data_IF_759041598105
#
_entry.id   IF_759041598105
#
_cell.length_a   1.000
_cell.length_b   1.000
_cell.length_c   1.000
_cell.angle_alpha   90.00
_cell.angle_beta   90.00
_cell.angle_gamma   90.00
#
_symmetry.space_group_name_H-M   'P 1'
#
loop_
_entity.id
_entity.type
_entity.pdbx_description
1 polymer ?
#
# COMPACT_ATOMS: atom_id res chain seq x y z
N UNK A 1 -3.67 7.79 23.97
CA UNK A 1 -3.84 9.04 23.71
C UNK A 1 -5.12 9.77 24.74
N UNK A 2 -4.68 10.97 25.48
CA UNK A 2 -5.68 11.51 26.27
C UNK A 2 -6.58 11.87 25.61
N UNK A 3 -6.94 13.19 24.06
CA UNK A 3 -7.52 13.49 23.56
C UNK A 3 -7.13 13.02 21.99
N UNK A 4 -8.32 12.85 21.21
CA UNK A 4 -8.18 12.82 19.92
C UNK A 4 -7.56 13.59 19.26
N UNK A 5 -6.05 13.42 18.26
CA UNK A 5 -5.38 14.70 17.93
C UNK A 5 -4.40 13.76 16.87
N UNK A 6 -4.37 15.03 15.90
CA UNK A 6 -3.34 14.72 14.45
C UNK A 6 -2.27 14.81 14.86
N UNK A 7 -1.02 13.81 14.95
CA UNK A 7 0.16 14.35 15.02
C UNK A 7 1.00 14.03 13.50
N UNK A 8 1.96 15.51 13.67
CA UNK A 8 2.85 15.23 12.48
C UNK A 8 4.28 14.59 12.93
N UNK A 9 4.88 13.80 11.68
CA UNK A 9 6.23 13.41 12.29
C UNK A 9 7.60 14.48 12.46
N UNK A 10 8.52 14.41 13.06
CA UNK A 10 9.70 15.08 13.31
C UNK A 10 10.02 15.93 11.98
N UNK A 11 10.02 17.22 11.75
CA UNK A 11 10.82 17.72 10.82
C UNK A 11 12.49 17.77 10.56
N UNK A 12 12.76 17.26 9.62
CA UNK A 12 14.26 17.50 9.53
C UNK A 12 15.05 18.40 9.93
N UNK A 13 15.03 18.89 10.67
CA UNK A 13 15.69 20.34 11.49
C UNK A 13 15.27 20.39 12.96
N UNK A 14 14.70 19.21 13.60
CA UNK A 14 14.56 19.38 15.15
C UNK A 14 15.70 18.43 15.86
N UNK A 15 16.96 18.79 15.06
CA UNK A 15 18.03 18.37 15.92
C UNK A 15 17.52 18.27 17.76
N UNK A 16 17.44 16.84 17.96
CA UNK A 16 17.44 16.21 19.00
C UNK A 16 18.10 14.89 18.52
N UNK A 17 19.14 14.29 18.36
CA UNK A 17 19.77 13.25 17.46
C UNK A 17 20.61 12.20 19.55
N UNK A 18 20.26 13.09 20.59
CA UNK A 18 20.59 12.81 22.21
C UNK A 18 19.27 12.57 22.16
N UNK A 19 18.33 13.19 22.02
CA UNK A 19 17.07 12.58 22.27
C UNK A 19 16.55 11.34 22.10
N UNK A 20 16.74 11.44 20.35
CA UNK A 20 16.39 10.14 19.63
C UNK A 20 16.57 8.81 20.15
N UNK A 21 17.99 8.68 20.72
CA UNK A 21 18.14 7.15 21.34
C UNK A 21 17.04 7.24 22.77
N UNK A 22 17.13 7.92 23.32
CA UNK A 22 16.19 7.76 24.84
C UNK A 22 15.24 7.95 24.57
N UNK A 23 14.25 8.18 23.14
CA UNK A 23 12.93 8.18 22.95
C UNK A 23 12.65 6.77 22.33
N UNK A 24 13.93 6.16 21.19
CA UNK A 24 13.81 5.10 21.01
C UNK A 24 13.88 3.93 22.27
N UNK A 25 14.40 4.27 23.10
CA UNK A 25 14.74 3.13 23.79
C UNK A 25 13.36 3.19 24.95
N UNK A 26 12.85 4.12 24.95
CA UNK A 26 11.84 3.82 25.64
C UNK A 26 10.07 3.70 24.88
N UNK A 27 10.20 3.89 23.84
CA UNK A 27 9.24 3.51 22.72
C UNK A 27 9.38 1.74 22.34
N UNK A 28 10.31 1.09 22.69
CA UNK A 28 10.34 -0.06 22.69
C UNK A 28 9.95 -0.78 24.30
N UNK A 29 9.72 -0.13 25.21
CA UNK A 29 9.31 -0.31 26.33
C UNK A 29 7.64 -0.01 26.41
N UNK A 30 7.84 1.07 25.23
CA UNK A 30 5.58 0.84 24.83
C UNK A 30 4.81 0.10 24.37
N UNK A 31 6.07 -0.92 22.93
CA UNK A 31 5.41 -1.11 22.23
C UNK A 31 5.57 -2.56 23.06
N UNK A 32 6.34 -3.60 23.73
CA UNK A 32 6.43 -4.14 25.03
C UNK A 32 5.37 -4.64 26.29
N UNK A 33 3.99 -3.30 26.06
CA UNK A 33 2.80 -3.42 26.61
C UNK A 33 1.87 -4.32 26.31
N UNK A 34 2.57 -5.08 24.83
CA UNK A 34 1.32 -5.38 23.88
C UNK A 34 -0.18 -6.09 23.68
N UNK A 35 -0.86 -5.92 25.67
CA UNK A 35 -2.49 -6.28 25.78
C UNK A 35 -2.90 -5.22 26.44
N UNK A 36 -1.93 -3.74 27.10
CA UNK A 36 -2.87 -2.85 27.53
C UNK A 36 -2.75 -3.05 28.81
N UNK A 37 -3.11 -1.86 29.62
CA UNK A 37 -2.70 -2.18 31.15
C UNK A 37 -4.22 -1.73 32.08
N UNK A 38 -5.02 -1.83 32.77
CA UNK A 38 -5.64 -1.26 33.41
C UNK A 38 -5.16 -0.65 34.58
N UNK A 39 -4.65 0.88 34.04
CA UNK A 39 -4.18 2.11 34.80
C UNK A 39 -4.49 3.24 33.98
N UNK A 40 -4.60 4.26 35.06
CA UNK A 40 -4.74 5.79 34.28
C UNK A 40 -3.21 6.02 33.25
N UNK A 41 -3.48 7.70 32.49
CA UNK A 41 -2.22 7.64 31.62
C UNK A 41 -1.60 8.20 32.34
N UNK A 42 -1.34 8.42 33.67
CA UNK A 42 -0.74 9.56 34.52
C UNK A 42 0.21 8.02 34.87
N UNK A 43 -0.56 7.27 35.61
CA UNK A 43 0.56 6.02 36.52
C UNK A 43 0.98 5.73 34.91
N UNK A 44 0.66 5.77 33.98
CA UNK A 44 1.36 4.65 33.14
C UNK A 44 2.58 5.70 32.27
N UNK A 45 2.35 7.22 32.14
CA UNK A 45 3.36 8.13 32.16
C UNK A 45 4.43 8.08 33.23
N UNK A 46 4.70 7.99 34.02
CA UNK A 46 5.06 7.47 36.11
C UNK A 46 5.93 6.30 35.64
N UNK A 47 5.42 5.22 34.92
CA UNK A 47 5.56 3.76 35.07
C UNK A 47 6.72 3.95 33.97
N UNK A 48 6.66 5.06 32.58
CA UNK A 48 7.54 4.73 31.73
C UNK A 48 8.54 6.02 32.21
N UNK A 49 8.55 6.73 33.04
CA UNK A 49 9.44 7.99 33.51
C UNK A 49 9.39 8.52 32.76
N UNK A 50 8.32 8.89 31.85
CA UNK A 50 7.67 9.91 30.51
C UNK A 50 6.91 11.08 31.21
N UNK A 51 7.48 12.56 30.65
CA UNK A 51 6.44 13.61 31.27
C UNK A 51 5.35 13.46 29.68
N UNK A 52 4.80 13.78 29.78
CA UNK A 52 3.66 14.04 28.92
C UNK A 52 4.63 14.84 27.04
N UNK A 53 4.86 15.97 27.46
CA UNK A 53 5.51 16.03 26.10
C UNK A 53 6.56 15.66 25.51
N UNK A 54 7.35 14.85 25.90
CA UNK A 54 8.10 13.68 25.98
C UNK A 54 7.26 12.07 25.34
N UNK A 55 6.48 12.14 25.75
CA UNK A 55 5.57 11.01 25.38
C UNK A 55 4.94 11.18 24.22
N UNK A 56 4.53 12.77 23.61
CA UNK A 56 4.44 12.98 21.98
C UNK A 56 5.23 12.86 21.51
N UNK A 57 6.59 13.64 22.18
CA UNK A 57 7.74 13.40 21.42
C UNK A 57 8.12 12.35 21.14
N UNK A 58 8.08 11.40 21.65
CA UNK A 58 8.10 9.98 21.00
C UNK A 58 7.11 9.24 20.30
N UNK A 59 6.21 9.68 20.23
CA UNK A 59 4.86 9.26 19.44
C UNK A 59 5.20 9.73 17.98
N UNK A 60 5.98 11.24 17.93
CA UNK A 60 5.95 11.86 16.71
C UNK A 60 7.10 11.40 15.88
N UNK A 61 7.99 10.58 16.53
CA UNK A 61 9.50 10.10 16.24
C UNK A 61 9.06 8.98 15.67
N UNK A 62 7.92 8.20 15.79
CA UNK A 62 7.42 6.95 15.34
C UNK A 62 6.94 7.07 14.29
N UNK A 63 6.63 8.10 13.74
CA UNK A 63 5.39 7.93 12.71
C UNK A 63 6.31 8.98 11.30
N UNK A 64 5.69 8.17 10.04
CA UNK A 64 6.52 8.93 8.65
C UNK A 64 5.94 10.11 8.13
N UNK A 65 4.47 10.24 8.33
CA UNK A 65 3.56 10.83 7.43
C UNK A 65 2.23 11.39 9.02
N UNK A 66 1.79 12.52 8.43
CA UNK A 66 0.64 12.76 9.72
C UNK A 66 -0.36 11.73 9.76
N UNK A 67 -0.68 11.42 10.75
CA UNK A 67 -0.89 10.04 11.65
C UNK A 67 -2.10 10.52 12.77
N UNK A 68 -3.58 9.80 12.43
CA UNK A 68 -4.78 10.49 13.34
C UNK A 68 -4.54 9.47 14.59
N UNK A 69 -4.22 10.21 15.48
CA UNK A 69 -4.30 9.05 17.20
C UNK A 69 -6.14 9.41 17.74
N UNK A 70 -6.56 8.24 17.66
CA UNK A 70 -7.46 8.53 18.66
C UNK A 70 -7.52 8.69 20.39
N UNK A 71 -8.37 9.30 20.48
CA UNK A 71 -8.70 9.21 22.23
C UNK A 71 -8.72 7.71 23.27
N UNK A 72 -8.22 7.20 23.70
CA UNK A 72 -8.15 5.97 24.14
C UNK A 72 -7.75 5.37 25.56
N UNK A 73 -8.28 4.70 26.36
CA UNK A 73 -7.41 4.21 27.21
C UNK A 73 -6.23 3.18 26.89
N UNK A 74 -6.19 2.93 27.93
CA UNK A 74 -4.63 1.72 27.47
C UNK A 74 -5.01 0.22 27.72
N UNK A 75 -6.50 0.44 28.00
CA UNK A 75 -6.96 -1.24 28.09
C UNK A 75 -7.54 -1.89 26.62
N UNK A 76 -7.65 -0.08 25.75
CA UNK A 76 -8.38 -0.07 24.21
C UNK A 76 -7.57 -0.47 23.14
N UNK A 77 -5.99 -1.09 23.92
CA UNK A 77 -4.76 -0.94 22.79
C UNK A 77 -5.25 -1.75 21.25
N UNK A 78 -6.06 -3.35 21.46
CA UNK A 78 -6.74 -3.89 20.37
C UNK A 78 -7.88 -3.91 20.16
N UNK A 79 -8.60 -2.57 20.62
CA UNK A 79 -9.85 -2.34 19.92
C UNK A 79 -9.44 -1.66 18.92
N UNK A 80 -10.03 -2.26 17.61
CA UNK A 80 -9.99 -1.22 16.38
C UNK A 80 -10.69 0.07 16.35
N UNK A 81 -10.86 0.99 15.24
CA UNK A 81 -11.49 2.14 15.21
C UNK A 81 -12.69 1.72 14.71
N UNK A 82 -13.86 1.88 15.78
CA UNK A 82 -15.22 1.44 14.86
C UNK A 82 -16.30 2.79 15.54
N UNK A 83 -17.28 2.78 14.64
CA UNK A 83 -18.30 4.01 15.03
C UNK A 83 -19.73 3.37 15.72
N UNK A 84 -19.76 4.00 16.87
CA UNK A 84 -20.62 3.35 17.80
C UNK A 84 -22.43 3.08 16.94
N UNK A 85 -22.24 4.19 16.54
CA UNK A 85 -23.69 3.99 15.49
C UNK A 85 -23.61 3.24 14.86
N UNK A 86 -22.70 2.72 13.89
CA UNK A 86 -22.50 1.30 12.86
C UNK A 86 -22.58 0.30 13.65
N UNK A 87 -21.76 0.16 14.66
CA UNK A 87 -21.60 -1.00 15.49
C UNK A 87 -23.32 -1.65 16.03
N UNK A 88 -23.76 -0.39 16.75
CA UNK A 88 -25.01 -1.24 17.28
C UNK A 88 -25.85 -1.32 16.52
N UNK A 89 -26.31 -0.65 15.02
CA UNK A 89 -26.53 -1.30 13.70
C UNK A 89 -26.18 -2.86 13.33
N UNK A 90 -24.95 -2.53 12.92
CA UNK A 90 -24.24 -3.90 12.03
C UNK A 90 -23.88 -4.92 12.77
N UNK A 91 -23.46 -4.73 14.27
CA UNK A 91 -23.13 -5.51 15.33
C UNK A 91 -21.86 -6.74 14.34
N UNK A 92 -21.21 -5.91 13.84
CA UNK A 92 -19.76 -6.77 13.03
C UNK A 92 -18.61 -5.88 13.70
N UNK A 93 -17.52 -6.48 13.30
CA UNK A 93 -16.29 -5.97 13.67
C UNK A 93 -16.06 -4.96 12.79
N UNK A 94 -15.32 -3.60 12.76
CA UNK A 94 -15.32 -2.95 12.14
C UNK A 94 -13.47 -2.33 11.98
N UNK A 95 -13.18 -2.15 11.20
CA UNK A 95 -11.87 -1.19 11.23
C UNK A 95 -11.76 0.13 10.42
N UNK A 96 -11.86 1.24 10.77
CA UNK A 96 -11.80 2.83 10.40
C UNK A 96 -11.31 3.33 10.71
N UNK A 97 -10.94 4.04 9.47
CA UNK A 97 -9.43 4.99 9.49
C UNK A 97 -10.18 6.10 8.83
N UNK A 98 -9.32 6.99 9.32
CA UNK A 98 -9.39 8.99 8.95
C UNK A 98 -8.86 8.81 7.87
N UNK A 99 -9.33 9.85 6.16
CA UNK A 99 -8.51 9.87 5.49
C UNK A 99 -7.64 11.02 5.52
N UNK A 100 -6.55 11.36 5.74
CA UNK A 100 -6.07 12.53 5.90
C UNK A 100 -5.16 12.95 4.28
N UNK A 101 -4.72 11.83 3.31
CA UNK A 101 -4.09 12.18 2.30
C UNK A 101 -5.00 10.92 0.98
N UNK A 102 -5.86 11.53 0.33
CA UNK A 102 -6.24 11.82 -1.11
C UNK A 102 -5.38 10.28 -1.43
N UNK A 103 -3.77 10.35 -1.90
CA UNK A 103 -3.24 9.62 -2.44
C UNK A 103 -2.57 8.54 -2.17
N UNK A 104 -2.88 8.49 -0.33
CA UNK A 104 -2.42 7.59 0.99
C UNK A 104 -3.46 6.53 0.63
N UNK A 105 -4.79 7.25 0.74
CA UNK A 105 -6.22 6.20 0.08
C UNK A 105 -5.99 5.87 -1.01
N UNK A 106 -5.74 6.53 -2.41
CA UNK A 106 -5.87 5.78 -3.29
C UNK A 106 -4.90 4.61 -3.75
N UNK A 107 -3.61 4.34 -3.21
CA UNK A 107 -2.14 3.76 -2.71
C UNK A 107 -2.76 2.52 -1.53
N UNK A 108 -3.21 2.85 -0.66
CA UNK A 108 -4.54 1.73 0.30
C UNK A 108 -5.13 0.86 -0.57
N UNK A 109 -5.84 1.45 -1.18
CA UNK A 109 -6.90 0.75 -2.34
C UNK A 109 -6.07 -0.43 -3.06
N UNK A 110 -5.37 0.29 -3.92
CA UNK A 110 -4.39 -0.16 -4.77
C UNK A 110 -3.80 -1.38 -4.31
N UNK A 111 -3.25 -1.33 -3.28
CA UNK A 111 -2.36 -1.94 -2.53
C UNK A 111 -3.19 -3.30 -1.71
N UNK A 112 -4.24 -3.11 -1.81
CA UNK A 112 -5.77 -4.13 -1.00
C UNK A 112 -5.60 -4.95 -2.54
N UNK A 113 -6.12 -4.68 -3.47
CA UNK A 113 -6.71 -5.01 -4.60
C UNK A 113 -5.34 -6.01 -5.34
N UNK A 114 -4.25 -5.41 -5.15
CA UNK A 114 -3.09 -6.38 -5.60
C UNK A 114 -2.32 -7.02 -4.62
N UNK A 115 -3.00 -7.53 -3.36
CA UNK A 115 -2.56 -7.97 -2.41
C UNK A 115 -2.20 -9.47 -2.54
N UNK A 116 -3.16 -10.58 -3.27
CA UNK A 116 -3.10 -11.62 -3.62
C UNK A 116 -1.62 -11.68 -4.94
N UNK A 117 -1.40 -10.38 -5.11
CA UNK A 117 -0.45 -10.47 -6.39
C UNK A 117 1.08 -9.91 -6.17
N UNK A 118 0.86 -9.94 -4.75
CA UNK A 118 2.25 -8.97 -3.88
C UNK A 118 3.82 -10.17 -4.68
N UNK A 119 4.76 -9.60 -5.10
CA UNK A 119 5.80 -10.35 -5.38
C UNK A 119 5.69 -11.27 -6.53
N UNK A 120 4.42 -11.14 -7.76
CA UNK A 120 4.98 -11.22 -9.22
C UNK A 120 5.18 -10.08 -10.02
N UNK A 121 5.78 -8.79 -9.55
CA UNK A 121 6.41 -8.02 -10.24
C UNK A 121 8.17 -8.69 -10.53
N UNK A 122 8.54 -9.27 -9.58
CA UNK A 122 9.90 -9.66 -9.46
C UNK A 122 9.89 -11.33 -10.47
N UNK A 123 8.40 -12.22 -10.70
CA UNK A 123 8.54 -13.27 -11.25
C UNK A 123 8.35 -12.59 -12.89
N UNK A 124 7.41 -11.69 -12.86
CA UNK A 124 7.88 -11.23 -14.44
C UNK A 124 8.72 -10.26 -14.71
N UNK A 125 9.74 -9.65 -14.14
CA UNK A 125 10.99 -9.02 -13.96
C UNK A 125 11.88 -10.34 -14.58
N UNK A 126 12.29 -11.55 -14.20
CA UNK A 126 12.72 -12.63 -14.21
C UNK A 126 12.30 -13.25 -15.54
N UNK A 127 11.02 -13.37 -16.14
CA UNK A 127 10.55 -13.88 -16.77
C UNK A 127 10.67 -13.12 -17.68
N UNK A 128 11.10 -11.65 -18.24
CA UNK A 128 11.07 -10.92 -19.10
C UNK A 128 13.17 -10.79 -19.43
N UNK A 129 13.60 -10.58 -18.41
CA UNK A 129 15.01 -11.11 -18.52
C UNK A 129 15.51 -12.63 -19.72
N UNK A 130 15.28 -13.69 -18.94
CA UNK A 130 14.87 -14.91 -19.74
C UNK A 130 13.83 -14.65 -21.00
N UNK A 131 12.87 -14.06 -21.64
CA UNK A 131 12.79 -13.69 -23.06
C UNK A 131 13.61 -13.49 -23.57
N UNK A 132 14.69 -12.11 -23.14
CA UNK A 132 15.27 -11.35 -23.66
C UNK A 132 16.99 -11.91 -23.57
N UNK A 133 17.28 -13.05 -22.97
CA UNK A 133 18.32 -14.02 -23.20
C UNK A 133 18.37 -15.24 -24.32
N UNK A 134 19.23 -15.25 -24.78
CA UNK A 134 19.59 -16.07 -26.22
C UNK A 134 19.02 -15.27 -27.75
N UNK A 135 18.88 -16.52 -28.57
CA UNK A 135 18.11 -16.19 -29.66
C UNK A 135 16.90 -16.45 -29.86
N UNK A 136 16.41 -15.91 -29.20
CA UNK A 136 14.71 -16.81 -29.25
C UNK A 136 13.83 -15.00 -30.14
N UNK A 137 12.93 -15.92 -31.08
CA UNK A 137 12.07 -14.96 -31.91
C UNK A 137 11.30 -14.18 -31.09
N UNK A 138 10.94 -12.83 -31.10
CA UNK A 138 9.83 -11.98 -30.73
C UNK A 138 8.55 -13.31 -30.35
N UNK A 139 7.74 -13.97 -31.03
CA UNK A 139 6.55 -14.96 -30.67
C UNK A 139 6.86 -16.18 -29.52
N UNK A 140 8.51 -16.30 -29.56
CA UNK A 140 8.53 -17.35 -28.58
C UNK A 140 9.16 -16.70 -27.09
N UNK A 141 9.52 -15.35 -27.27
CA UNK A 141 9.89 -14.35 -26.56
C UNK A 141 8.22 -14.15 -25.48
N UNK A 142 7.54 -13.74 -26.25
CA UNK A 142 5.91 -13.57 -25.62
C UNK A 142 5.11 -14.52 -25.25
N UNK A 143 5.66 -15.78 -25.79
CA UNK A 143 5.12 -17.12 -25.05
C UNK A 143 5.54 -17.61 -24.17
N UNK A 144 6.95 -17.40 -24.01
CA UNK A 144 8.00 -17.89 -22.61
C UNK A 144 7.07 -17.02 -21.27
N UNK A 145 7.14 -15.43 -21.55
CA UNK A 145 6.10 -15.03 -20.70
C UNK A 145 4.99 -15.15 -20.03
N UNK A 146 3.84 -15.73 -21.44
CA UNK A 146 3.25 -15.72 -21.19
C UNK A 146 2.57 -16.92 -20.34
N UNK A 147 3.31 -18.26 -20.77
CA UNK A 147 3.78 -19.17 -19.96
C UNK A 147 3.83 -18.68 -18.37
N UNK A 148 4.62 -18.30 -18.15
CA UNK A 148 5.26 -18.08 -16.83
C UNK A 148 4.36 -17.47 -15.94
N UNK A 149 3.95 -16.38 -16.57
CA UNK A 149 2.50 -15.45 -16.14
C UNK A 149 1.38 -16.58 -15.69
N UNK A 150 0.79 -17.17 -16.72
CA UNK A 150 -0.12 -18.01 -16.61
C UNK A 150 0.20 -19.16 -15.34
N UNK A 151 1.15 -19.04 -14.89
CA UNK A 151 1.39 -20.19 -14.20
C UNK A 151 1.50 -19.83 -12.89
N UNK A 152 1.98 -18.56 -12.53
CA UNK A 152 1.88 -17.83 -11.32
C UNK A 152 0.78 -17.21 -10.74
N UNK A 153 0.17 -16.33 -11.92
CA UNK A 153 -1.11 -15.90 -11.58
C UNK A 153 -2.21 -16.51 -11.15
N UNK A 154 -2.51 -16.29 -10.19
CA UNK A 154 -4.38 -16.93 -9.57
C UNK A 154 -5.54 -16.06 -9.80
N UNK A 155 -6.52 -16.38 -10.70
CA UNK A 155 -7.57 -15.59 -10.68
C UNK A 155 -8.82 -15.96 -9.95
N UNK A 156 -9.98 -15.18 -9.67
CA UNK A 156 -11.22 -15.70 -8.99
C UNK A 156 -11.91 -16.68 -10.34
N UNK A 157 -13.10 -17.52 -9.84
CA UNK A 157 -13.76 -17.99 -11.14
C UNK A 157 -14.29 -17.02 -11.73
N UNK A 158 -14.87 -15.99 -11.68
CA UNK A 158 -15.70 -14.61 -11.30
C UNK A 158 -14.76 -13.76 -13.03
N UNK A 159 -13.37 -13.23 -12.74
CA UNK A 159 -12.54 -12.98 -13.27
C UNK A 159 -11.91 -13.55 -14.42
N UNK A 160 -11.67 -15.06 -14.37
CA UNK A 160 -11.41 -16.38 -15.56
C UNK A 160 -12.89 -16.08 -16.60
N UNK A 161 -14.12 -16.21 -15.66
CA UNK A 161 -15.63 -16.06 -16.83
C UNK A 161 -15.43 -14.60 -17.55
N UNK A 162 -14.78 -13.67 -16.87
CA UNK A 162 -15.17 -12.15 -17.54
C UNK A 162 -13.65 -12.56 -18.61
N UNK A 163 -12.71 -12.92 -18.38
CA UNK A 163 -11.61 -12.73 -19.48
C UNK A 163 -12.19 -13.74 -20.80
N UNK A 164 -12.33 -15.14 -20.26
CA UNK A 164 -13.06 -15.85 -21.09
C UNK A 164 -14.05 -15.47 -22.33
N UNK A 165 -14.78 -14.88 -21.68
CA UNK A 165 -15.94 -13.79 -22.63
C UNK A 165 -16.02 -12.76 -23.30
N UNK A 166 -15.00 -12.12 -22.95
CA UNK A 166 -13.87 -11.38 -23.53
C UNK A 166 -15.02 -9.85 -23.05
N UNK A 167 -15.61 -9.69 -21.69
CA UNK A 167 -16.32 -8.75 -20.95
C UNK A 167 -15.56 -7.94 -20.43
N UNK A 168 -15.64 -6.74 -20.05
CA UNK A 168 -14.79 -5.58 -19.56
C UNK A 168 -14.89 -5.85 -18.39
N UNK A 169 -13.37 -5.65 -17.91
CA UNK A 169 -13.13 -5.86 -16.33
C UNK A 169 -13.72 -4.64 -15.72
N UNK A 170 -13.67 -3.12 -16.37
CA UNK A 170 -14.20 -2.04 -15.77
C UNK A 170 -14.71 -1.29 -17.00
N UNK A 171 -15.81 -0.51 -15.72
CA UNK A 171 -16.34 0.40 -16.84
C UNK A 171 -16.10 1.68 -16.83
N UNK A 172 -15.43 2.32 -17.17
CA UNK A 172 -15.28 3.93 -17.21
C UNK A 172 -16.17 4.93 -18.00
N UNK A 173 -16.70 6.21 -17.51
CA UNK A 173 -17.30 7.27 -17.92
C UNK A 173 -16.28 7.72 -18.78
N UNK A 174 -14.88 7.26 -18.87
CA UNK A 174 -13.78 8.28 -19.05
C UNK A 174 -12.61 7.63 -20.55
N UNK A 175 -12.58 7.71 -21.11
CA UNK A 175 -11.54 7.00 -22.47
C UNK A 175 -10.21 7.19 -21.89
N UNK A 176 -9.42 5.92 -21.92
CA UNK A 176 -8.24 6.02 -21.41
C UNK A 176 -7.47 6.09 -23.05
N UNK A 177 -6.26 6.64 -23.05
CA UNK A 177 -5.78 6.59 -24.58
C UNK A 177 -3.60 6.37 -23.39
N UNK A 178 -3.56 5.73 -24.39
CA UNK A 178 -1.96 5.47 -24.07
C UNK A 178 -1.01 6.20 -24.45
N UNK A 179 -0.43 7.20 -24.34
CA UNK A 179 0.55 8.10 -25.07
C UNK A 179 1.63 7.69 -24.61
N UNK A 180 3.03 7.04 -25.72
CA UNK A 180 3.85 6.62 -25.28
C UNK A 180 5.10 7.54 -25.09
N UNK A 181 5.53 8.00 -23.63
CA UNK A 181 6.64 9.36 -23.61
C UNK A 181 7.86 8.90 -23.76
N UNK A 182 7.93 7.46 -24.11
CA UNK A 182 9.74 7.46 -24.37
C UNK A 182 10.47 7.70 -25.51
N UNK A 183 11.81 8.03 -25.60
CA UNK A 183 12.73 8.82 -26.46
C UNK A 183 12.13 7.83 -27.80
N UNK A 184 12.32 8.72 -28.88
CA UNK A 184 11.54 7.98 -30.36
C UNK A 184 12.75 6.84 -30.42
N UNK A 185 13.96 6.99 -30.34
CA UNK A 185 14.45 5.63 -30.44
C UNK A 185 14.45 4.25 -29.83
N UNK A 186 13.97 4.70 -28.29
CA UNK A 186 13.63 3.56 -27.74
C UNK A 186 11.74 3.06 -27.38
N UNK A 187 11.06 3.42 -28.84
CA UNK A 187 9.92 3.52 -28.70
C UNK A 187 9.80 1.84 -29.70
N UNK A 188 9.19 0.91 -29.15
CA UNK A 188 8.90 -0.24 -30.06
C UNK A 188 8.30 -0.02 -30.85
N UNK A 189 8.17 -0.24 -32.26
CA UNK A 189 7.26 -0.14 -33.35
C UNK A 189 6.49 -1.25 -33.84
N UNK A 190 5.54 -1.93 -33.33
CA UNK A 190 5.33 -2.76 -34.63
C UNK A 190 5.15 -2.81 -35.68
N UNK A 191 5.88 -3.57 -36.91
CA UNK A 191 5.40 -3.21 -38.14
C UNK A 191 3.82 -3.97 -38.44
N UNK A 192 3.51 -3.07 -39.51
CA UNK A 192 2.07 -4.21 -39.74
C UNK A 192 2.43 -4.94 -40.80
N UNK A 193 1.78 -5.80 -41.07
CA UNK A 193 1.62 -7.07 -41.91
C UNK A 193 2.09 -6.68 -43.25
N UNK A 194 2.40 -7.26 -43.97
CA UNK A 194 2.79 -6.79 -45.42
C UNK A 194 1.38 -6.53 -46.08
N UNK A 195 0.42 -7.03 -46.17
CA UNK A 195 -1.05 -7.25 -46.90
C UNK A 195 -1.24 -5.67 -46.28
N UNK A 196 -1.55 -5.14 -44.78
CA UNK A 196 -2.01 -4.13 -44.40
C UNK A 196 -1.11 -3.13 -44.75
N UNK A 197 -0.01 -3.13 -45.16
CA UNK A 197 1.10 -2.31 -45.68
C UNK A 197 0.78 -1.66 -47.36
N UNK A 198 0.29 -2.96 -47.76
CA UNK A 198 0.01 -2.61 -49.12
C UNK A 198 -0.96 -1.91 -49.53
N UNK A 199 -2.38 -2.14 -48.31
CA UNK A 199 -3.35 -1.18 -48.56
C UNK A 199 -3.48 0.37 -47.92
N UNK A 200 -2.76 0.47 -47.26
CA UNK A 200 -2.58 2.01 -47.14
C UNK A 200 -1.76 2.61 -48.02
N UNK A 201 -2.91 3.40 -48.72
CA UNK A 201 -2.14 4.39 -49.53
C UNK A 201 -1.25 5.36 -48.97
N UNK A 202 -0.20 5.70 -49.88
CA UNK A 202 0.98 6.89 -49.69
C UNK A 202 0.41 8.16 -48.70
#
# INVERSE_FOLDING_TARGET
MQQTIILHPLEGHDTLKGSINLIGTKYMTLVAMNDGENISFQEFLEKVALKDPDYILAVRSSIAAPTVFLKRSLQEVRVNSYSAACLKAWRANMDLQFVIDVYACAIYIASYITKTQRGMSELLTAACKEANSGNKTIREQVRLISKNFLNAFEISAQEASYLSLQLPLKKSSRQVIFINTSPPDQRVVLLKPQNQLQSMND
#
